data_IF_405089367498
#
_entry.id   IF_405089367498
#
_cell.length_a   1.000
_cell.length_b   1.000
_cell.length_c   1.000
_cell.angle_alpha   90.00
_cell.angle_beta   90.00
_cell.angle_gamma   90.00
#
_symmetry.space_group_name_H-M   'P 1'
#
loop_
_entity.id
_entity.type
_entity.pdbx_description
1 polymer ?
#
# COMPACT_ATOMS: atom_id res chain seq x y z
N UNK A 1 63.28 -57.69 -24.13
CA UNK A 1 62.01 -57.15 -24.97
C UNK A 1 61.77 -56.23 -25.68
N UNK A 2 62.31 -55.76 -26.79
CA UNK A 2 62.50 -54.39 -26.86
C UNK A 2 61.18 -54.30 -27.83
N UNK A 3 60.46 -53.29 -26.93
CA UNK A 3 59.20 -52.54 -27.83
C UNK A 3 59.33 -52.00 -29.03
N UNK A 4 58.29 -52.32 -29.57
CA UNK A 4 58.43 -52.23 -31.47
C UNK A 4 58.55 -50.93 -31.50
N UNK A 5 58.85 -49.96 -32.37
CA UNK A 5 58.43 -48.87 -32.77
C UNK A 5 57.08 -48.62 -33.48
N UNK A 6 56.41 -47.78 -33.45
CA UNK A 6 55.02 -47.66 -34.11
C UNK A 6 55.17 -48.09 -35.16
N UNK A 7 54.60 -48.77 -36.03
CA UNK A 7 54.01 -48.69 -37.62
C UNK A 7 54.00 -47.77 -38.18
N UNK A 8 54.13 -47.46 -39.20
CA UNK A 8 53.78 -46.16 -40.35
C UNK A 8 52.08 -46.18 -40.47
N UNK A 9 51.63 -47.63 -40.38
CA UNK A 9 50.35 -47.56 -40.56
C UNK A 9 49.36 -46.98 -39.22
N UNK A 10 49.63 -47.68 -38.05
CA UNK A 10 48.95 -46.97 -37.13
C UNK A 10 49.32 -45.49 -36.94
N UNK A 11 49.99 -45.02 -37.33
CA UNK A 11 50.60 -43.55 -37.38
C UNK A 11 49.78 -43.07 -38.45
N UNK A 12 49.23 -43.03 -39.76
CA UNK A 12 48.13 -42.85 -40.46
C UNK A 12 47.16 -43.41 -39.82
N UNK A 13 46.53 -44.12 -39.26
CA UNK A 13 45.94 -44.28 -38.62
C UNK A 13 45.27 -43.15 -37.48
N UNK A 14 45.93 -42.96 -36.76
CA UNK A 14 46.28 -41.90 -35.66
C UNK A 14 45.39 -40.72 -36.09
N UNK A 15 46.17 -40.47 -37.37
CA UNK A 15 46.07 -38.94 -37.88
C UNK A 15 44.81 -39.13 -38.29
N UNK A 16 44.03 -40.25 -39.72
CA UNK A 16 42.66 -40.39 -39.81
C UNK A 16 41.61 -39.80 -38.60
N UNK A 17 42.21 -40.37 -37.35
CA UNK A 17 41.20 -40.67 -35.94
C UNK A 17 41.22 -38.77 -35.70
N UNK A 18 42.33 -38.20 -35.83
CA UNK A 18 42.72 -36.73 -35.06
C UNK A 18 41.80 -35.94 -36.29
N UNK A 19 42.16 -36.19 -37.96
CA UNK A 19 41.37 -35.64 -38.91
C UNK A 19 39.83 -35.29 -38.70
N UNK A 20 39.26 -37.21 -38.28
CA UNK A 20 37.90 -37.09 -38.40
C UNK A 20 37.35 -36.16 -37.31
N UNK A 21 37.91 -36.04 -36.03
CA UNK A 21 37.37 -35.42 -34.64
C UNK A 21 37.54 -33.76 -34.94
N UNK A 22 37.97 -33.07 -35.60
CA UNK A 22 38.62 -31.98 -36.30
C UNK A 22 37.30 -31.44 -37.18
N UNK A 23 36.54 -32.65 -38.20
CA UNK A 23 35.67 -32.09 -39.06
C UNK A 23 34.44 -31.96 -38.43
N UNK A 24 34.10 -32.31 -37.06
CA UNK A 24 32.62 -32.30 -36.51
C UNK A 24 32.59 -31.00 -35.77
N UNK A 25 33.37 -30.30 -36.16
CA UNK A 25 33.77 -28.86 -35.13
C UNK A 25 33.21 -27.89 -36.11
N UNK A 26 33.01 -27.56 -37.56
CA UNK A 26 32.48 -26.74 -38.20
C UNK A 26 30.99 -27.07 -39.05
N UNK A 27 30.03 -26.01 -38.80
CA UNK A 27 28.71 -25.86 -39.36
C UNK A 27 27.61 -27.33 -40.00
N UNK A 28 27.00 -27.81 -38.67
CA UNK A 28 25.12 -28.11 -38.74
C UNK A 28 24.76 -26.77 -38.71
N UNK A 29 23.78 -26.85 -39.69
CA UNK A 29 22.79 -25.57 -39.60
C UNK A 29 22.04 -25.79 -38.30
N UNK A 30 22.31 -24.70 -37.05
CA UNK A 30 21.35 -24.43 -36.04
C UNK A 30 20.44 -24.19 -36.83
N UNK A 31 19.31 -25.31 -36.44
CA UNK A 31 18.14 -25.51 -36.02
C UNK A 31 17.75 -24.25 -35.57
N UNK A 32 17.18 -22.78 -35.80
CA UNK A 32 16.94 -21.83 -34.38
C UNK A 32 15.45 -22.78 -33.68
N UNK A 33 15.83 -23.56 -32.79
CA UNK A 33 15.00 -23.88 -31.36
C UNK A 33 14.53 -22.49 -30.68
N UNK A 34 13.84 -22.14 -30.71
CA UNK A 34 12.91 -21.41 -30.29
C UNK A 34 12.82 -21.53 -28.83
N UNK A 35 13.66 -21.81 -28.31
CA UNK A 35 13.60 -22.70 -27.10
C UNK A 35 13.98 -21.38 -25.78
N UNK A 36 12.63 -21.20 -25.21
CA UNK A 36 12.22 -19.96 -24.14
C UNK A 36 14.06 -20.40 -23.04
N UNK A 37 14.06 -19.36 -22.63
CA UNK A 37 15.26 -19.35 -21.87
C UNK A 37 14.96 -20.33 -20.62
N UNK A 38 15.90 -21.13 -19.49
CA UNK A 38 15.15 -21.44 -19.09
C UNK A 38 15.45 -20.69 -17.53
N UNK A 39 14.44 -19.77 -17.56
CA UNK A 39 15.01 -18.59 -16.32
C UNK A 39 14.98 -19.51 -14.68
N UNK A 40 15.60 -18.69 -13.89
CA UNK A 40 15.90 -19.21 -12.72
C UNK A 40 14.37 -19.14 -11.98
N UNK A 41 14.08 -19.66 -10.79
CA UNK A 41 12.97 -19.83 -10.15
C UNK A 41 12.08 -18.26 -9.53
N UNK A 42 11.60 -18.07 -11.03
CA UNK A 42 10.31 -17.11 -11.00
C UNK A 42 9.08 -17.69 -10.58
N UNK A 43 8.78 -17.77 -9.64
CA UNK A 43 7.35 -18.11 -9.39
C UNK A 43 6.32 -17.78 -10.79
N UNK A 44 5.26 -18.00 -10.48
CA UNK A 44 3.59 -17.43 -11.72
C UNK A 44 3.57 -16.54 -10.92
N UNK A 45 3.08 -15.56 -11.91
CA UNK A 45 2.47 -14.12 -11.56
C UNK A 45 1.33 -14.70 -11.22
N UNK A 46 0.57 -14.43 -10.53
CA UNK A 46 -0.95 -14.84 -9.82
C UNK A 46 -1.42 -13.12 -9.69
N UNK A 47 -2.77 -12.93 -10.31
CA UNK A 47 -3.25 -11.49 -9.74
C UNK A 47 -3.66 -11.51 -8.55
N UNK A 48 -3.33 -10.30 -7.79
CA UNK A 48 -3.67 -10.22 -6.03
C UNK A 48 -4.31 -8.42 -6.21
N UNK A 49 -4.78 -8.41 -5.01
CA UNK A 49 -5.66 -6.99 -4.53
C UNK A 49 -4.14 -6.38 -3.71
N UNK A 50 -2.69 -6.95 -4.21
CA UNK A 50 -1.89 -5.81 -3.73
C UNK A 50 -1.49 -4.83 -4.75
N UNK A 51 -1.32 -3.10 -4.40
CA UNK A 51 -0.92 -2.49 -5.68
C UNK A 51 0.70 -2.76 -6.45
N UNK A 52 1.63 -3.03 -5.54
CA UNK A 52 2.99 -3.34 -5.71
C UNK A 52 3.22 -4.76 -6.36
N UNK A 53 2.65 -5.72 -5.85
CA UNK A 53 3.14 -7.16 -6.61
C UNK A 53 3.37 -7.55 -8.02
N UNK A 54 2.56 -6.58 -8.64
CA UNK A 54 3.45 -6.83 -10.04
C UNK A 54 4.55 -5.78 -10.37
N UNK A 55 4.78 -4.77 -10.12
CA UNK A 55 5.92 -4.45 -10.46
C UNK A 55 7.30 -4.78 -9.18
N UNK A 56 7.04 -5.46 -8.02
CA UNK A 56 7.90 -6.30 -7.55
C UNK A 56 8.21 -7.96 -8.70
N UNK A 57 7.13 -8.33 -9.02
CA UNK A 57 7.12 -9.46 -9.89
C UNK A 57 7.89 -9.62 -11.07
N UNK A 58 7.45 -8.06 -11.74
CA UNK A 58 8.11 -8.11 -13.07
C UNK A 58 9.34 -7.62 -12.81
N UNK A 59 9.89 -6.65 -11.66
CA UNK A 59 11.23 -6.48 -11.42
C UNK A 59 12.28 -7.69 -11.23
N UNK A 60 11.41 -8.92 -10.77
CA UNK A 60 12.25 -9.58 -10.14
C UNK A 60 12.41 -10.43 -11.59
N UNK A 61 11.57 -10.77 -12.32
CA UNK A 61 11.04 -11.29 -13.83
C UNK A 61 12.46 -10.94 -14.14
N UNK A 62 12.66 -9.44 -14.73
CA UNK A 62 13.56 -8.61 -15.40
C UNK A 62 14.45 -8.89 -15.03
N UNK A 63 15.29 -9.16 -13.68
CA UNK A 63 16.29 -9.05 -13.23
C UNK A 63 16.84 -10.62 -13.83
N UNK A 64 16.25 -11.65 -13.14
CA UNK A 64 16.32 -13.41 -13.60
C UNK A 64 16.75 -13.79 -14.71
N UNK A 65 15.73 -12.74 -15.96
CA UNK A 65 15.60 -12.71 -17.59
C UNK A 65 17.20 -12.13 -17.40
N UNK A 66 17.20 -11.16 -17.31
CA UNK A 66 18.75 -10.49 -17.20
C UNK A 66 19.92 -11.33 -16.68
N UNK A 67 20.17 -11.73 -16.10
CA UNK A 67 21.05 -13.15 -15.23
C UNK A 67 21.05 -14.20 -16.66
N UNK A 68 19.86 -14.84 -16.72
CA UNK A 68 19.89 -15.95 -18.02
C UNK A 68 20.15 -15.45 -18.89
N UNK A 69 19.61 -14.85 -19.40
CA UNK A 69 19.73 -14.49 -21.02
C UNK A 69 19.44 -12.78 -21.65
N UNK A 70 21.15 -11.95 -21.15
CA UNK A 70 21.37 -10.68 -21.36
C UNK A 70 20.76 -10.30 -23.01
N UNK A 71 21.18 -10.91 -23.66
CA UNK A 71 21.25 -10.46 -25.10
C UNK A 71 19.54 -11.70 -25.75
N UNK A 72 18.73 -11.97 -25.16
CA UNK A 72 17.77 -12.54 -25.78
C UNK A 72 17.20 -11.78 -26.59
N UNK A 73 16.61 -11.97 -28.28
CA UNK A 73 15.47 -11.10 -28.86
C UNK A 73 14.40 -10.84 -27.86
N UNK A 74 13.52 -9.54 -28.35
CA UNK A 74 12.52 -9.85 -27.56
C UNK A 74 10.85 -10.30 -27.81
N UNK A 75 11.09 -11.42 -29.04
CA UNK A 75 10.07 -12.06 -28.86
C UNK A 75 10.15 -13.53 -28.08
N UNK A 76 11.21 -13.46 -27.90
CA UNK A 76 12.17 -14.71 -26.96
C UNK A 76 11.61 -14.27 -25.38
N UNK A 77 11.81 -13.04 -24.96
CA UNK A 77 11.55 -12.61 -23.80
C UNK A 77 9.95 -12.02 -23.52
N UNK A 78 9.38 -11.78 -24.56
CA UNK A 78 8.05 -11.54 -24.30
C UNK A 78 7.37 -13.30 -24.64
N UNK A 79 7.91 -14.24 -24.99
CA UNK A 79 7.33 -15.65 -24.50
C UNK A 79 7.49 -16.17 -23.78
N UNK A 80 8.45 -15.61 -22.99
CA UNK A 80 9.20 -15.95 -21.91
C UNK A 80 8.03 -15.51 -20.30
N UNK A 81 8.06 -14.64 -20.61
CA UNK A 81 7.06 -13.54 -19.93
C UNK A 81 5.86 -13.90 -20.03
N UNK A 82 4.75 -14.34 -21.04
CA UNK A 82 3.75 -14.90 -21.52
C UNK A 82 3.57 -16.26 -20.39
N UNK A 83 4.57 -16.99 -20.73
CA UNK A 83 4.52 -18.37 -19.89
C UNK A 83 4.99 -18.57 -18.63
N UNK A 84 4.93 -17.29 -17.79
CA UNK A 84 5.05 -17.08 -16.50
C UNK A 84 4.07 -16.48 -15.68
N UNK A 85 3.11 -16.02 -16.63
CA UNK A 85 1.57 -15.94 -16.14
C UNK A 85 0.79 -17.08 -15.92
N UNK A 86 -0.30 -16.36 -14.59
CA UNK A 86 -1.13 -17.71 -14.72
C UNK A 86 -2.39 -17.68 -15.89
N UNK A 87 -2.87 -18.89 -15.85
CA UNK A 87 -3.91 -18.76 -16.84
C UNK A 87 -4.54 -17.56 -17.08
N UNK A 88 -5.17 -16.84 -15.33
CA UNK A 88 -6.22 -16.04 -15.03
C UNK A 88 -5.62 -14.58 -15.82
N UNK A 89 -3.91 -14.43 -15.47
CA UNK A 89 -3.60 -13.20 -16.11
C UNK A 89 -3.32 -13.31 -17.37
N UNK A 90 -2.64 -14.33 -18.07
CA UNK A 90 -2.91 -14.70 -19.26
C UNK A 90 -4.23 -14.14 -19.98
N UNK A 91 -5.14 -14.91 -19.89
CA UNK A 91 -6.24 -14.40 -20.61
C UNK A 91 -7.09 -12.82 -20.15
N UNK A 92 -6.77 -12.42 -19.28
CA UNK A 92 -6.83 -11.20 -18.88
C UNK A 92 -5.96 -10.30 -19.80
N UNK A 93 -4.49 -10.63 -19.82
CA UNK A 93 -3.94 -9.67 -20.82
C UNK A 93 -3.50 -9.68 -22.24
N UNK A 94 -4.59 -11.34 -22.72
CA UNK A 94 -4.73 -11.26 -24.28
C UNK A 94 -5.69 -10.99 -24.81
N UNK A 95 -6.99 -10.37 -23.46
CA UNK A 95 -8.60 -10.06 -24.34
C UNK A 95 -8.02 -7.96 -23.91
N UNK A 96 -6.99 -7.72 -23.18
CA UNK A 96 -6.75 -6.18 -23.17
C UNK A 96 -6.12 -5.51 -24.40
N UNK A 97 -5.50 -6.57 -25.01
CA UNK A 97 -4.37 -6.28 -26.67
C UNK A 97 -4.99 -6.38 -27.50
N UNK A 98 -6.23 -6.59 -27.65
CA UNK A 98 -7.16 -7.21 -29.16
C UNK A 98 -7.54 -5.81 -29.64
N UNK A 99 -7.40 -5.83 -30.99
CA UNK A 99 -7.52 -7.11 -31.86
C UNK A 99 -6.25 -7.50 -32.15
N UNK A 100 -5.09 -6.93 -31.47
CA UNK A 100 -3.79 -7.35 -31.64
C UNK A 100 -3.03 -8.77 -31.00
N UNK A 101 -2.28 -9.47 -31.36
CA UNK A 101 -1.60 -10.44 -30.48
C UNK A 101 -0.65 -10.35 -29.63
N UNK A 102 -0.63 -10.71 -28.57
CA UNK A 102 0.28 -10.73 -27.63
C UNK A 102 1.80 -10.83 -27.83
N UNK A 103 2.41 -11.31 -28.96
CA UNK A 103 3.52 -11.40 -29.52
C UNK A 103 3.23 -10.37 -30.54
N UNK A 104 2.88 -9.36 -30.70
CA UNK A 104 3.46 -8.23 -31.63
C UNK A 104 3.77 -6.95 -30.97
N UNK A 105 4.05 -7.39 -29.70
CA UNK A 105 4.59 -6.03 -29.02
C UNK A 105 6.33 -6.04 -28.41
N UNK A 106 7.09 -5.21 -28.49
CA UNK A 106 8.23 -5.63 -27.61
C UNK A 106 8.39 -5.65 -26.37
N UNK A 107 9.84 -6.02 -25.79
CA UNK A 107 9.52 -6.41 -24.44
C UNK A 107 8.66 -5.31 -23.60
N UNK A 108 9.47 -4.12 -23.67
CA UNK A 108 9.32 -2.97 -22.67
C UNK A 108 7.63 -2.39 -22.57
N UNK A 109 7.35 -2.65 -24.33
CA UNK A 109 5.75 -2.40 -24.43
C UNK A 109 4.77 -3.53 -23.27
N UNK A 110 5.03 -4.44 -23.70
CA UNK A 110 4.30 -5.53 -22.91
C UNK A 110 4.62 -5.34 -21.11
N UNK A 111 5.76 -5.21 -20.87
CA UNK A 111 5.51 -4.81 -19.39
C UNK A 111 4.91 -3.58 -18.91
N UNK A 112 5.21 -2.75 -19.67
CA UNK A 112 4.31 -1.35 -19.29
C UNK A 112 2.87 -1.45 -19.37
N UNK A 113 1.99 -2.26 -20.08
CA UNK A 113 0.68 -2.83 -20.53
C UNK A 113 0.59 -3.95 -19.04
N UNK A 114 1.24 -4.50 -18.93
CA UNK A 114 1.03 -5.70 -18.03
C UNK A 114 1.14 -4.71 -16.62
N UNK A 115 2.14 -3.98 -16.38
CA UNK A 115 2.08 -2.26 -15.09
C UNK A 115 1.07 -2.24 -15.22
N UNK A 116 0.15 -1.25 -16.42
CA UNK A 116 -0.88 -0.59 -16.14
C UNK A 116 -2.59 -1.63 -16.10
N UNK A 117 -2.21 -2.92 -16.57
CA UNK A 117 -3.50 -3.76 -16.45
C UNK A 117 -3.77 -4.18 -15.11
N UNK A 118 -2.68 -4.44 -14.28
CA UNK A 118 -2.61 -5.38 -13.01
C UNK A 118 -2.44 -4.21 -11.70
N UNK A 119 -1.91 -2.95 -12.34
CA UNK A 119 -1.54 -1.98 -11.16
C UNK A 119 -2.80 -1.91 -10.59
N UNK A 120 -3.24 -1.01 -9.79
CA UNK A 120 -4.25 -0.41 -9.27
C UNK A 120 -4.12 0.86 -9.23
N UNK A 121 -4.67 1.53 -9.84
CA UNK A 121 -4.93 3.19 -9.40
C UNK A 121 -5.27 3.72 -8.85
N UNK A 122 -3.75 3.86 -8.11
CA UNK A 122 -4.08 5.06 -6.45
C UNK A 122 -3.50 6.08 -6.69
N UNK A 123 -4.07 7.25 -6.60
CA UNK A 123 -3.89 8.38 -6.29
C UNK A 123 -2.22 8.66 -5.54
N UNK A 124 -1.68 9.81 -5.82
CA UNK A 124 -0.57 10.13 -5.29
C UNK A 124 -0.83 10.74 -3.78
N UNK A 125 -2.08 11.14 -3.69
CA UNK A 125 -2.48 11.95 -2.40
C UNK A 125 -2.78 10.84 -1.18
N UNK A 126 -2.89 9.70 -1.95
CA UNK A 126 -2.72 8.47 -0.82
C UNK A 126 -1.76 7.71 -0.46
N UNK A 127 -1.32 7.45 -1.68
CA UNK A 127 0.69 7.02 -1.58
C UNK A 127 1.33 8.31 -0.49
N UNK A 128 0.63 9.45 -0.48
CA UNK A 128 1.73 10.54 0.76
C UNK A 128 0.61 9.93 2.03
N UNK A 129 -0.43 10.19 2.11
CA UNK A 129 -1.42 10.07 3.43
C UNK A 129 -0.96 8.95 4.10
N UNK A 130 -0.83 7.60 3.75
CA UNK A 130 -0.31 6.80 3.84
C UNK A 130 1.45 6.61 4.56
N UNK A 131 2.34 7.16 3.67
CA UNK A 131 3.46 7.65 4.34
C UNK A 131 3.21 8.47 5.72
N UNK A 132 2.61 9.17 5.95
CA UNK A 132 2.18 10.28 6.80
C UNK A 132 1.42 9.44 7.90
N UNK A 133 0.47 8.57 7.74
CA UNK A 133 -0.19 7.79 8.43
C UNK A 133 0.93 6.88 9.22
N UNK A 134 2.08 6.60 8.54
CA UNK A 134 2.38 5.36 8.79
C UNK A 134 3.02 5.28 10.50
N UNK A 135 2.90 4.67 11.43
CA UNK A 135 3.41 4.21 12.56
C UNK A 135 4.12 2.85 12.67
N UNK A 136 5.10 2.88 13.40
CA UNK A 136 5.36 2.04 13.96
C UNK A 136 4.40 0.67 15.29
N UNK A 137 4.28 -0.24 15.05
CA UNK A 137 2.73 -1.04 15.90
C UNK A 137 3.70 -1.41 16.41
N UNK A 138 2.34 -1.78 17.76
CA UNK A 138 3.12 -2.44 18.78
C UNK A 138 3.80 -3.76 19.07
N UNK A 139 4.69 -4.53 19.30
CA UNK A 139 5.33 -5.32 18.93
C UNK A 139 5.93 -5.42 17.44
N UNK A 140 5.88 -4.90 17.01
CA UNK A 140 6.67 -5.15 15.11
C UNK A 140 7.90 -4.56 14.71
N UNK A 141 8.26 -5.93 15.15
CA UNK A 141 10.63 -5.57 14.34
C UNK A 141 10.54 -4.46 13.53
N UNK A 142 11.83 -4.03 14.30
CA UNK A 142 12.39 -2.33 13.38
C UNK A 142 12.82 -2.53 12.51
N UNK A 143 13.76 -3.62 11.73
CA UNK A 143 14.19 -3.79 10.56
C UNK A 143 12.72 -4.01 9.68
N UNK A 144 12.27 -4.79 9.41
CA UNK A 144 10.48 -4.45 8.79
C UNK A 144 10.09 -2.91 8.64
N UNK A 145 9.99 -2.83 9.93
CA UNK A 145 9.12 -1.38 10.13
C UNK A 145 9.67 -0.05 9.06
N UNK A 146 11.41 -0.05 9.54
CA UNK A 146 12.34 0.46 8.51
C UNK A 146 12.20 0.59 6.91
N UNK A 147 12.09 -0.50 6.79
CA UNK A 147 11.80 -1.41 5.04
C UNK A 147 10.30 -0.84 4.75
N UNK A 148 9.45 -0.75 5.46
CA UNK A 148 7.86 -0.48 4.97
C UNK A 148 7.71 1.15 4.35
N UNK A 149 8.60 1.79 5.38
CA UNK A 149 8.58 2.70 5.66
C UNK A 149 10.01 3.60 4.46
N UNK A 150 10.63 3.20 4.31
CA UNK A 150 11.65 3.30 2.89
C UNK A 150 10.88 3.61 2.19
N UNK A 151 9.83 2.43 1.75
CA UNK A 151 9.13 2.38 0.71
C UNK A 151 7.97 3.37 0.23
N UNK A 152 7.39 3.56 1.66
CA UNK A 152 6.32 4.88 1.46
C UNK A 152 6.82 6.19 1.44
N UNK A 153 7.96 6.24 1.78
CA UNK A 153 8.99 7.84 1.31
C UNK A 153 9.11 7.77 0.14
N UNK A 154 9.84 6.15 -0.61
CA UNK A 154 9.82 7.07 -1.98
C UNK A 154 8.77 6.59 -2.63
N UNK A 155 7.49 6.12 -2.42
CA UNK A 155 5.92 6.59 -2.94
C UNK A 155 5.87 7.72 -2.80
N UNK A 156 6.25 8.52 -1.77
CA UNK A 156 5.87 10.08 -1.28
C UNK A 156 5.93 10.97 -2.23
N UNK A 157 7.08 10.70 -3.08
CA UNK A 157 7.41 11.95 -4.21
C UNK A 157 7.40 13.16 -3.11
N UNK A 158 8.87 13.64 -2.56
CA UNK A 158 8.87 14.97 -1.22
C UNK A 158 8.58 15.97 -2.40
N UNK A 159 9.89 15.97 -3.82
CA UNK A 159 10.11 16.92 -4.47
C UNK A 159 8.96 17.66 -5.28
N UNK A 160 8.09 15.88 -5.65
CA UNK A 160 6.70 17.06 -6.38
C UNK A 160 5.68 17.75 -5.28
N UNK A 161 5.51 17.57 -4.01
CA UNK A 161 5.08 18.22 -3.27
C UNK A 161 4.76 20.35 -2.72
N UNK A 162 4.18 20.39 -3.12
CA UNK A 162 3.92 21.84 -2.80
C UNK A 162 3.69 22.04 -1.74
N UNK A 163 3.58 23.45 -0.70
CA UNK A 163 2.73 23.83 0.16
C UNK A 163 1.94 23.86 0.68
N UNK A 164 0.70 24.50 -0.34
CA UNK A 164 -0.56 24.13 -0.13
C UNK A 164 -1.00 22.84 0.14
N UNK A 165 -0.66 22.11 -0.73
CA UNK A 165 -0.49 20.39 -0.86
C UNK A 165 -0.32 19.93 0.52
N UNK A 166 0.92 20.41 1.12
CA UNK A 166 1.38 19.67 2.43
C UNK A 166 0.08 20.13 3.38
N UNK A 167 -0.22 21.41 3.52
CA UNK A 167 -0.90 21.85 4.67
C UNK A 167 -2.05 20.94 4.75
N UNK A 168 -2.55 20.80 3.65
CA UNK A 168 -3.72 20.13 3.11
C UNK A 168 -3.58 18.58 4.19
N UNK A 169 -2.28 17.53 3.57
CA UNK A 169 -2.06 16.38 4.29
C UNK A 169 -1.91 16.39 5.80
N UNK A 170 -1.44 18.23 6.04
CA UNK A 170 -1.36 17.52 7.67
C UNK A 170 -2.79 18.23 8.43
N UNK A 171 -3.73 18.98 7.59
CA UNK A 171 -5.23 18.47 8.21
C UNK A 171 -5.97 17.43 7.71
N UNK A 172 -5.37 16.44 6.52
CA UNK A 172 -5.54 15.25 6.48
C UNK A 172 -5.52 14.30 7.75
N UNK A 173 -4.54 14.22 8.15
CA UNK A 173 -3.74 13.11 9.22
C UNK A 173 -3.91 14.24 10.69
N UNK A 174 -4.86 15.25 10.76
CA UNK A 174 -4.97 15.82 12.44
C UNK A 174 -6.38 15.11 12.21
N UNK A 175 -6.87 14.47 11.12
CA UNK A 175 -8.22 14.27 11.21
C UNK A 175 -8.11 12.66 12.02
N UNK A 176 -8.12 12.17 13.05
CA UNK A 176 -8.13 10.88 13.60
C UNK A 176 -9.35 9.76 14.35
N UNK A 177 -10.41 10.68 14.27
CA UNK A 177 -11.61 10.62 14.82
C UNK A 177 -12.25 9.74 13.06
N UNK A 178 -12.87 8.21 13.72
CA UNK A 178 -13.78 7.70 12.87
C UNK A 178 -14.78 8.58 11.88
N UNK A 179 -15.52 9.19 12.46
CA UNK A 179 -16.94 10.01 12.22
C UNK A 179 -15.87 11.18 11.19
N UNK A 180 -14.97 11.58 11.07
CA UNK A 180 -14.09 12.39 10.09
C UNK A 180 -13.35 11.72 8.64
N UNK A 181 -14.11 10.42 9.04
CA UNK A 181 -14.07 9.73 7.25
C UNK A 181 -14.42 10.77 5.73
N UNK A 182 -15.81 11.06 6.17
CA UNK A 182 -16.06 12.13 5.18
C UNK A 182 -15.24 13.23 4.79
N UNK A 183 -14.81 14.08 5.89
CA UNK A 183 -13.96 15.03 6.14
C UNK A 183 -12.44 14.80 5.36
N UNK A 184 -11.83 13.69 5.69
CA UNK A 184 -10.83 13.04 4.76
C UNK A 184 -10.88 12.61 3.44
N UNK A 185 -12.39 11.78 3.11
CA UNK A 185 -12.56 12.09 1.49
C UNK A 185 -12.70 13.46 1.21
N UNK A 186 -13.34 14.15 1.81
CA UNK A 186 -13.56 15.52 0.87
C UNK A 186 -12.14 16.13 0.54
N UNK A 187 -11.61 16.47 1.49
CA UNK A 187 -9.80 17.12 1.60
C UNK A 187 -9.10 15.85 0.05
N UNK A 188 -9.42 14.53 0.32
CA UNK A 188 -8.81 14.02 -0.61
C UNK A 188 -9.28 13.75 -2.32
N UNK A 189 -10.52 14.36 -2.28
CA UNK A 189 -11.15 14.95 -3.68
C UNK A 189 -11.12 16.23 -4.32
N UNK A 190 -10.56 16.97 -3.60
CA UNK A 190 -10.03 18.43 -3.34
C UNK A 190 -8.44 18.64 -4.04
N UNK A 191 -7.94 17.55 -3.16
CA UNK A 191 -6.21 17.19 -3.52
C UNK A 191 -6.09 17.01 -4.58
N UNK A 192 -6.78 15.64 -5.45
CA UNK A 192 -7.21 15.04 -6.34
C UNK A 192 -7.65 16.26 -7.73
N UNK A 193 -9.08 16.88 -7.52
CA UNK A 193 -9.52 18.19 -8.31
C UNK A 193 -8.60 19.11 -8.69
N UNK A 194 -8.26 19.87 -7.62
CA UNK A 194 -7.83 21.70 -7.64
C UNK A 194 -6.05 21.29 -8.43
N UNK A 195 -5.45 19.35 -7.83
CA UNK A 195 -4.29 19.22 -8.15
C UNK A 195 -3.30 20.63 -7.87
N UNK A 196 -2.35 20.91 -8.68
CA UNK A 196 -1.52 22.06 -8.36
C UNK A 196 -1.40 23.64 -8.10
N UNK A 197 -3.05 23.59 -7.66
CA UNK A 197 -4.32 24.91 -8.01
C UNK A 197 -4.60 24.76 -6.44
N UNK A 198 -4.09 24.18 -5.88
CA UNK A 198 -5.05 23.84 -4.52
C UNK A 198 -4.57 25.43 -3.29
N UNK A 199 -5.29 25.66 -2.42
CA UNK A 199 -5.27 26.68 -1.43
C UNK A 199 -5.93 25.18 -0.20
N UNK A 200 -5.45 25.77 0.75
CA UNK A 200 -5.60 25.10 1.85
C UNK A 200 -6.73 25.87 2.55
N UNK A 201 -7.09 27.12 2.69
CA UNK A 201 -7.89 28.15 2.95
C UNK A 201 -9.36 27.94 2.35
N UNK A 202 -9.04 27.47 1.01
CA UNK A 202 -10.52 27.42 0.37
C UNK A 202 -10.91 25.89 0.96
N UNK A 203 -10.36 24.90 1.52
CA UNK A 203 -10.12 23.46 1.56
C UNK A 203 -10.77 23.58 2.58
N UNK A 204 -10.75 24.79 4.07
CA UNK A 204 -10.80 25.05 4.85
C UNK A 204 -12.29 25.26 5.35
N UNK A 205 -12.51 26.30 4.09
CA UNK A 205 -13.44 26.93 4.35
C UNK A 205 -15.21 25.94 3.83
N UNK A 206 -14.57 24.89 2.91
CA UNK A 206 -15.53 23.98 2.11
C UNK A 206 -15.89 22.86 3.37
N UNK A 207 -14.51 22.77 4.45
CA UNK A 207 -15.25 21.90 5.23
C UNK A 207 -16.10 22.73 6.23
N UNK A 208 -15.64 23.76 7.11
CA UNK A 208 -16.83 24.34 7.70
C UNK A 208 -17.91 24.37 6.58
N UNK A 209 -17.85 24.71 5.82
CA UNK A 209 -19.48 24.75 4.89
C UNK A 209 -20.27 23.56 4.93
N UNK A 210 -19.46 22.50 4.61
CA UNK A 210 -19.77 21.17 4.75
C UNK A 210 -21.07 20.62 6.01
N UNK A 211 -20.06 20.77 7.14
CA UNK A 211 -19.89 20.91 8.73
C UNK A 211 -22.21 21.30 8.85
N UNK A 212 -21.47 23.01 8.43
CA UNK A 212 -22.80 23.62 8.77
C UNK A 212 -23.83 22.91 8.43
N UNK A 213 -24.26 22.57 6.66
CA UNK A 213 -24.89 21.87 5.94
C UNK A 213 -25.05 20.43 6.54
N UNK A 214 -24.47 19.66 7.33
CA UNK A 214 -24.82 18.49 7.81
C UNK A 214 -25.67 18.56 9.07
N UNK A 215 -24.98 19.89 10.09
CA UNK A 215 -26.19 20.26 11.03
C UNK A 215 -27.74 20.93 10.87
N UNK A 216 -27.54 21.71 9.92
CA UNK A 216 -29.18 22.15 9.04
C UNK A 216 -29.81 20.46 8.34
N UNK A 217 -29.07 20.12 8.20
CA UNK A 217 -30.16 18.75 7.56
C UNK A 217 -30.30 18.00 8.95
N UNK A 218 -29.57 17.83 9.80
CA UNK A 218 -29.76 17.03 11.04
C UNK A 218 -31.27 17.16 11.51
N UNK A 219 -31.50 18.88 11.06
CA UNK A 219 -32.65 19.63 12.25
C UNK A 219 -33.83 19.36 11.35
N UNK A 220 -33.76 19.43 10.00
CA UNK A 220 -35.15 18.81 9.46
C UNK A 220 -35.27 17.06 9.52
N UNK A 221 -34.55 16.08 10.13
CA UNK A 221 -35.08 14.77 10.39
C UNK A 221 -35.60 14.81 11.81
N UNK A 222 -35.47 15.96 12.32
CA UNK A 222 -36.37 15.78 14.28
C UNK A 222 -37.88 15.75 13.69
N UNK A 223 -38.46 15.02 14.33
CA UNK A 223 -40.07 14.90 14.38
C UNK A 223 -40.18 16.09 14.73
N UNK A 224 -40.96 17.09 13.99
CA UNK A 224 -41.74 17.70 14.49
C UNK A 224 -43.05 17.84 15.15
N UNK A 225 -42.80 17.90 16.98
CA UNK A 225 -44.02 17.78 17.84
C UNK A 225 -44.92 19.42 17.23
N UNK A 226 -45.71 19.02 16.66
CA UNK A 226 -46.40 20.52 16.34
C UNK A 226 -47.68 20.02 17.51
N UNK A 227 -47.22 20.41 18.65
CA UNK A 227 -48.71 20.33 19.56
C UNK A 227 -49.37 21.39 18.90
N UNK A 228 -50.26 20.92 18.47
CA UNK A 228 -51.71 21.64 18.02
C UNK A 228 -52.32 21.60 19.18
N UNK A 229 -52.50 22.61 20.01
CA UNK A 229 -53.04 23.32 21.19
C UNK A 229 -54.98 23.00 20.80
N UNK A 230 -55.42 22.05 20.57
CA UNK A 230 -56.80 22.18 21.06
C UNK A 230 -57.28 22.38 22.36
N UNK A 231 -57.77 23.30 22.12
CA UNK A 231 -58.62 24.08 23.51
C UNK A 231 -60.55 23.71 23.56
N UNK A 232 -60.11 22.53 24.27
CA UNK A 232 -61.30 22.16 24.62
C UNK A 232 -62.08 22.90 25.76
N UNK A 233 -63.58 23.73 25.02
CA UNK A 233 -64.16 24.38 26.37
C UNK A 233 -64.56 24.01 27.67
N UNK A 234 -64.51 25.14 28.70
CA UNK A 234 -65.39 24.92 29.97
C UNK A 234 -66.82 24.89 29.75
N UNK A 235 -67.41 23.95 30.71
CA UNK A 235 -69.13 23.88 31.20
C UNK A 235 -68.51 22.92 32.81
N UNK A 236 -68.98 23.46 33.40
CA UNK A 236 -69.88 23.44 34.27
C UNK A 236 -70.42 21.93 35.30
N UNK A 237 -70.43 21.83 36.40
CA UNK A 237 -70.73 22.54 38.05
C UNK A 237 -70.59 21.61 39.18
N UNK A 238 -70.21 22.95 40.10
CA UNK A 238 -70.20 22.05 41.42
C UNK A 238 -71.75 22.02 42.12
N UNK A 239 -72.10 21.05 43.28
CA UNK A 239 -71.15 21.25 44.62
C UNK A 239 -72.11 19.81 45.13
N UNK A 240 -71.16 18.60 46.49
CA UNK A 240 -71.79 18.96 47.96
C UNK A 240 -70.75 17.87 48.62
N UNK A 241 -71.04 18.23 49.73
CA UNK A 241 -69.81 18.55 50.84
C UNK A 241 -69.96 16.77 51.97
N UNK A 242 -68.92 16.22 52.38
CA UNK A 242 -68.38 15.88 53.62
C UNK A 242 -68.46 13.90 53.72
N UNK A 243 -67.81 13.73 54.24
CA UNK A 243 -67.31 13.40 55.87
C UNK A 243 -65.88 12.43 56.14
N UNK A 244 -65.27 12.93 56.77
CA UNK A 244 -63.96 12.46 57.02
C UNK A 244 -64.49 10.24 57.87
N UNK A 245 -63.25 10.27 58.19
CA UNK A 245 -62.55 9.11 59.21
C UNK A 245 -61.68 8.13 58.52
N UNK A 246 -59.79 8.06 58.63
CA UNK A 246 -59.26 7.33 60.03
C UNK A 246 -59.32 6.15 60.00
N UNK A 247 -58.53 4.92 59.41
CA UNK A 247 -58.07 4.43 60.42
C UNK A 247 -56.62 3.23 59.53
N UNK A 248 -56.06 3.29 59.87
CA UNK A 248 -55.06 1.96 60.21
C UNK A 248 -55.62 0.43 59.72
N UNK A 249 -54.79 -0.33 59.23
CA UNK A 249 -54.12 -0.72 59.33
C UNK A 249 -53.13 -2.08 58.17
N UNK A 250 -51.72 -2.03 58.32
CA UNK A 250 -50.97 -3.76 58.64
C UNK A 250 -51.75 -4.77 57.35
N UNK A 251 -50.70 -4.98 56.44
CA UNK A 251 -50.22 -6.69 56.77
C UNK A 251 -50.91 -7.45 55.76
N UNK A 252 -49.91 -7.81 54.34
CA UNK A 252 -49.67 -9.53 54.74
C UNK A 252 -49.00 -9.67 53.42
N UNK A 253 -47.69 -10.71 53.72
CA UNK A 253 -46.88 -11.10 53.08
C UNK A 253 -46.81 -12.63 52.14
N UNK A 254 -46.71 -13.05 51.36
CA UNK A 254 -45.98 -13.98 50.89
C UNK A 254 -46.04 -13.74 49.56
N UNK A 255 -44.88 -14.63 48.41
CA UNK A 255 -43.72 -15.27 48.18
C UNK A 255 -44.70 -16.43 47.34
N UNK A 256 -43.65 -16.74 46.89
CA UNK A 256 -43.39 -18.04 46.14
C UNK A 256 -44.31 -18.40 44.83
N UNK A 257 -43.93 -18.70 43.37
CA UNK A 257 -42.48 -18.95 42.92
C UNK A 257 -42.80 -19.53 41.39
N UNK A 258 -42.03 -19.82 40.67
CA UNK A 258 -41.63 -20.49 39.52
C UNK A 258 -42.48 -20.37 38.25
N UNK A 259 -42.70 -20.88 36.80
CA UNK A 259 -41.54 -21.51 36.10
C UNK A 259 -41.54 -20.84 34.56
N UNK A 260 -40.63 -20.69 34.20
CA UNK A 260 -39.43 -21.49 33.07
C UNK A 260 -39.58 -21.78 31.92
N UNK A 261 -38.71 -21.50 31.00
CA UNK A 261 -39.36 -22.18 29.37
C UNK A 261 -38.23 -20.87 28.54
N UNK A 262 -36.92 -20.24 28.53
CA UNK A 262 -36.12 -21.01 27.82
C UNK A 262 -36.23 -21.31 26.03
N UNK A 263 -35.46 -20.85 25.28
CA UNK A 263 -34.07 -21.34 24.82
C UNK A 263 -33.90 -20.23 23.59
N UNK A 264 -32.53 -19.62 23.11
CA UNK A 264 -30.98 -19.94 23.88
C UNK A 264 -30.82 -19.22 22.83
N UNK A 265 -29.92 -18.09 23.27
CA UNK A 265 -28.61 -18.02 22.76
C UNK A 265 -27.57 -18.63 23.13
N UNK A 266 -26.33 -18.88 22.35
CA UNK A 266 -25.04 -18.83 22.43
C UNK A 266 -24.03 -18.17 21.86
N UNK A 267 -23.46 -17.34 21.07
CA UNK A 267 -22.53 -16.92 21.85
C UNK A 267 -20.94 -17.56 21.59
N UNK A 268 -20.16 -16.48 21.48
CA UNK A 268 -18.40 -16.90 22.05
C UNK A 268 -17.67 -15.38 21.55
N UNK A 269 -17.31 -14.26 22.04
CA UNK A 269 -17.24 -14.25 23.88
C UNK A 269 -16.04 -13.88 23.75
N UNK A 270 -15.25 -13.25 24.47
CA UNK A 270 -14.24 -12.87 25.30
C UNK A 270 -13.60 -11.05 25.34
N UNK A 271 -13.28 -9.94 26.37
CA UNK A 271 -13.75 -9.89 27.60
C UNK A 271 -13.22 -8.60 27.66
N UNK A 272 -14.15 -7.88 28.66
CA UNK A 272 -13.48 -6.44 29.25
C UNK A 272 -13.14 -6.88 30.38
N UNK A 273 -11.72 -5.59 30.93
CA UNK A 273 -11.15 -5.23 32.38
C UNK A 273 -11.00 -3.98 32.30
N UNK A 274 -10.91 -3.50 33.49
CA UNK A 274 -10.58 -2.23 34.26
C UNK A 274 -10.47 -1.04 34.06
N UNK A 275 -11.52 -0.45 34.39
CA UNK A 275 -11.88 0.69 34.67
C UNK A 275 -10.66 1.54 35.63
N UNK A 276 -9.35 1.86 35.53
CA UNK A 276 -9.29 3.07 36.94
C UNK A 276 -8.96 4.02 36.20
N UNK A 277 -9.59 5.33 37.06
CA UNK A 277 -9.32 6.82 37.05
C UNK A 277 -8.21 6.89 37.97
N UNK A 278 -7.10 7.46 37.71
CA UNK A 278 -6.33 8.05 38.46
C UNK A 278 -6.11 10.15 38.31
N UNK A 279 -6.28 10.94 38.68
CA UNK A 279 -6.07 12.39 38.31
C UNK A 279 -4.73 12.08 38.62
N UNK A 280 -4.38 13.87 38.03
CA UNK A 280 -3.30 15.08 38.65
C UNK A 280 -2.04 14.73 38.55
N UNK A 281 -1.12 15.11 37.59
CA UNK A 281 -0.62 16.48 38.06
C UNK A 281 0.35 17.13 36.29
N UNK A 282 -0.17 17.87 36.11
CA UNK A 282 0.68 19.35 35.38
C UNK A 282 2.40 18.98 35.98
N UNK A 283 3.22 19.06 34.74
CA UNK A 283 4.45 19.46 34.91
C UNK A 283 4.97 19.99 33.48
N UNK A 284 4.51 21.28 34.09
CA UNK A 284 5.22 22.67 33.08
C UNK A 284 6.98 22.41 32.94
N UNK A 285 7.02 22.25 31.64
CA UNK A 285 8.43 21.53 31.05
C UNK A 285 9.40 23.21 30.32
N UNK A 286 9.49 24.57 31.29
CA UNK A 286 10.71 25.46 30.89
C UNK A 286 11.84 25.02 30.02
N UNK A 287 11.57 24.85 28.28
CA UNK A 287 13.05 24.50 27.85
C UNK A 287 13.61 26.11 27.61
N UNK A 288 14.73 26.31 28.56
CA UNK A 288 15.45 27.52 28.59
C UNK A 288 16.55 26.80 27.24
N UNK A 289 16.27 27.58 26.17
CA UNK A 289 17.46 28.13 25.02
C UNK A 289 18.41 28.54 25.20
N UNK A 290 19.86 27.80 25.85
CA UNK A 290 20.84 28.24 26.14
C UNK A 290 21.71 27.71 24.68
N UNK A 291 21.93 29.00 24.34
CA UNK A 291 23.38 28.85 23.14
C UNK A 291 24.07 28.28 23.34
N UNK A 292 25.19 27.10 22.90
CA UNK A 292 26.31 26.57 22.02
C UNK A 292 26.99 27.08 20.81
N UNK A 293 27.26 26.90 20.58
CA UNK A 293 28.11 27.35 19.14
C UNK A 293 29.27 26.74 19.64
N UNK A 294 30.22 25.61 19.01
CA UNK A 294 30.94 25.24 18.50
C UNK A 294 31.69 25.89 17.44
N UNK A 295 32.76 26.44 17.68
CA UNK A 295 33.62 27.71 16.43
C UNK A 295 34.86 26.41 16.95
N UNK A 296 35.70 25.62 15.60
CA UNK A 296 36.95 25.15 15.55
C UNK A 296 37.83 24.98 14.59
N UNK A 297 38.51 25.59 13.75
CA UNK A 297 39.29 25.23 13.08
C UNK A 297 39.50 24.73 11.40
N UNK A 298 39.84 25.75 10.62
CA UNK A 298 39.56 25.78 9.08
C UNK A 298 41.46 25.25 8.63
N UNK A 299 41.26 23.59 8.24
CA UNK A 299 42.29 23.40 8.18
C UNK A 299 42.33 22.63 6.68
N UNK A 300 43.54 23.10 5.68
CA UNK A 300 43.47 23.27 4.35
C UNK A 300 43.44 21.62 3.62
N UNK A 301 42.77 21.70 2.70
CA UNK A 301 42.73 20.32 2.02
C UNK A 301 43.83 20.89 0.60
N UNK A 302 44.65 19.89 0.62
CA UNK A 302 45.85 19.85 -0.59
C UNK A 302 44.97 19.26 -1.99
N UNK A 303 44.92 19.86 -3.33
CA UNK A 303 44.61 19.96 -4.44
C UNK A 303 45.96 19.04 -5.34
N UNK A 304 45.59 17.62 -5.04
CA UNK A 304 46.12 16.33 -6.05
C UNK A 304 45.53 16.59 -7.22
N UNK A 305 46.17 17.02 -8.17
CA UNK A 305 46.20 17.12 -9.89
C UNK A 305 47.26 15.93 -10.60
N UNK A 306 46.97 14.92 -10.88
CA UNK A 306 47.89 14.71 -11.90
C UNK A 306 47.22 14.37 -13.21
N UNK A 307 47.64 14.83 -14.12
CA UNK A 307 49.48 15.07 -14.44
C UNK A 307 49.58 14.28 -15.74
N UNK A 308 49.62 15.36 -17.08
CA UNK A 308 49.53 14.47 -18.24
C UNK A 308 50.87 15.31 -18.91
N UNK A 309 51.65 14.40 -19.44
CA UNK A 309 52.63 15.06 -20.53
C UNK A 309 54.58 14.50 -20.10
N UNK A 310 54.78 13.16 -21.02
CA UNK A 310 56.32 13.13 -21.14
C UNK A 310 57.56 13.98 -21.12
N UNK A 311 58.40 13.63 -20.78
CA UNK A 311 59.85 13.56 -21.63
C UNK A 311 60.74 12.95 -21.18
N UNK A 312 61.73 12.21 -22.00
CA UNK A 312 63.00 12.17 -21.88
C UNK A 312 63.61 11.93 -20.79
N UNK A 313 64.74 10.98 -20.32
CA UNK A 313 66.35 11.69 -20.77
C UNK A 313 66.89 10.04 -20.34
N UNK A 314 67.35 9.18 -20.50
CA UNK A 314 69.15 8.55 -20.56
C UNK A 314 68.53 6.75 -19.88
#
# INVERSE_FOLDING_TARGET
MPANPPTMEEILQQIVQLLANQTNAAAAPQAVQNTVPSLPDVSIFEPSDDKGRINEWLSRFKFALNCAAPNAPDDIKVKCLMNKLSESAFSEYNRSVLPAAVTDFNFASTLSKLEKLFSKPQSVFIDRYECLKAARAEGEEFRPFINRHKRLLADFRFDELKKEQFNCLMLLTALKAHNDATLRQRILARLATDGDNVSYDAVVEDLINFQSTIAEARQLKSPRHQNISMSSAKKGSRPIMRTNEVRQNQSRKCRTVQSAGDVEENSIGLTNAGTKRLNAQSANLTVTLKNNVPHFMNGGSKTLRNGTTNVLDI
#
